data_IF_530952353249
#
_entry.id   IF_530952353249
#
_cell.length_a   1.000
_cell.length_b   1.000
_cell.length_c   1.000
_cell.angle_alpha   90.00
_cell.angle_beta   90.00
_cell.angle_gamma   90.00
#
_symmetry.space_group_name_H-M   'P 1'
#
loop_
_entity.id
_entity.type
_entity.pdbx_description
1 polymer ?
#
# COMPACT_ATOMS: atom_id res chain seq x y z
N UNK A 1 64.52 -4.36 56.79
CA UNK A 1 63.33 -4.22 56.62
C UNK A 1 63.07 -2.94 55.38
N UNK A 2 63.31 -2.70 54.01
CA UNK A 2 62.82 -1.22 53.55
C UNK A 2 62.97 -1.76 52.09
N UNK A 3 61.47 -1.76 51.80
CA UNK A 3 61.07 -2.23 50.67
C UNK A 3 59.53 -1.01 50.18
N UNK A 4 60.50 0.26 49.77
CA UNK A 4 59.73 1.48 49.21
C UNK A 4 59.85 1.63 47.90
N UNK A 5 59.44 2.19 46.98
CA UNK A 5 59.86 2.85 46.23
C UNK A 5 60.48 2.48 44.65
N UNK A 6 60.00 1.55 44.25
CA UNK A 6 59.86 1.13 42.46
C UNK A 6 58.16 1.03 42.19
N UNK A 7 57.43 2.13 42.62
CA UNK A 7 55.79 2.43 41.90
C UNK A 7 56.33 2.99 40.08
N UNK A 8 56.56 2.13 39.63
CA UNK A 8 56.97 2.47 38.19
C UNK A 8 56.20 3.50 37.65
N UNK A 9 56.41 4.70 37.02
CA UNK A 9 55.84 5.83 36.92
C UNK A 9 55.35 5.31 35.24
N UNK A 10 55.53 4.31 34.43
CA UNK A 10 54.49 4.05 33.62
C UNK A 10 53.29 3.69 33.01
N UNK A 11 52.58 3.10 34.78
CA UNK A 11 51.57 2.87 34.48
C UNK A 11 50.89 3.89 34.82
N UNK A 12 51.35 5.65 35.20
CA UNK A 12 50.13 6.42 35.33
C UNK A 12 49.99 7.38 34.38
N UNK A 13 50.70 6.88 33.23
CA UNK A 13 50.81 7.69 31.87
C UNK A 13 49.86 7.11 30.95
N UNK A 14 49.41 6.14 30.58
CA UNK A 14 48.19 5.18 30.21
C UNK A 14 47.17 5.54 30.81
N UNK A 15 46.67 5.74 32.24
CA UNK A 15 45.14 6.03 32.56
C UNK A 15 45.46 7.31 32.34
N UNK A 16 45.59 8.29 32.58
CA UNK A 16 45.76 9.79 32.14
C UNK A 16 45.27 10.07 30.46
N UNK A 17 45.78 9.50 29.86
CA UNK A 17 45.67 9.71 28.05
C UNK A 17 44.37 8.66 27.59
N UNK A 18 44.20 7.48 28.49
CA UNK A 18 43.01 6.42 28.39
C UNK A 18 41.90 7.61 28.71
N UNK A 19 41.65 8.12 29.84
CA UNK A 19 40.30 9.05 30.17
C UNK A 19 40.32 10.58 29.65
N UNK A 20 41.43 11.10 28.86
CA UNK A 20 41.10 12.29 27.70
C UNK A 20 40.28 11.75 26.68
N UNK A 21 41.05 10.64 25.92
CA UNK A 21 40.55 9.95 24.85
C UNK A 21 38.96 9.48 24.89
N UNK A 22 38.73 9.21 26.42
CA UNK A 22 37.03 8.60 26.22
C UNK A 22 36.10 10.21 26.38
N UNK A 23 36.57 10.65 27.21
CA UNK A 23 36.01 12.15 26.99
C UNK A 23 35.42 12.97 25.67
N UNK A 24 36.97 12.99 24.91
CA UNK A 24 36.63 13.35 23.41
C UNK A 24 35.69 12.39 22.64
N UNK A 25 35.70 11.34 22.50
CA UNK A 25 35.11 10.08 21.57
C UNK A 25 33.51 10.86 22.38
N UNK A 26 33.75 11.17 23.57
CA UNK A 26 31.81 11.38 23.69
C UNK A 26 31.72 12.95 23.67
N UNK A 27 32.83 13.65 23.11
CA UNK A 27 32.70 15.31 22.68
C UNK A 27 32.51 15.54 21.06
N UNK A 28 32.57 14.43 20.54
CA UNK A 28 33.02 14.17 18.81
C UNK A 28 31.70 14.19 18.29
N UNK A 29 30.79 13.59 18.94
CA UNK A 29 29.87 13.73 17.93
C UNK A 29 28.86 15.38 17.65
N UNK A 30 29.59 16.20 18.83
CA UNK A 30 28.74 17.61 19.44
C UNK A 30 29.51 18.79 18.51
N UNK A 31 30.80 17.86 18.57
CA UNK A 31 31.98 18.92 17.50
C UNK A 31 31.61 18.48 16.18
N UNK A 32 31.42 17.54 15.55
CA UNK A 32 30.98 17.62 14.44
C UNK A 32 29.16 17.85 14.11
N UNK A 33 28.73 18.32 14.70
CA UNK A 33 27.49 19.27 14.94
C UNK A 33 27.94 20.44 14.79
N UNK A 34 28.91 20.64 15.42
CA UNK A 34 29.49 22.02 15.60
C UNK A 34 28.71 22.68 16.44
N UNK A 35 28.22 22.10 17.54
CA UNK A 35 27.66 22.12 19.12
C UNK A 35 28.85 22.84 19.92
N UNK A 36 29.85 22.60 20.07
CA UNK A 36 31.26 22.58 20.86
C UNK A 36 31.21 24.23 21.09
N UNK A 37 31.39 24.68 22.20
CA UNK A 37 32.29 26.16 22.67
C UNK A 37 33.81 26.01 21.89
N UNK A 38 34.27 27.65 21.86
CA UNK A 38 35.23 27.37 20.89
C UNK A 38 36.17 27.08 21.70
N UNK A 39 36.40 27.27 23.28
CA UNK A 39 37.93 26.48 23.84
C UNK A 39 37.68 24.98 23.89
N UNK A 40 36.69 24.05 23.92
CA UNK A 40 36.61 22.94 23.49
C UNK A 40 37.02 22.89 22.44
N UNK A 41 36.36 23.14 21.44
CA UNK A 41 37.25 22.83 19.96
C UNK A 41 38.82 22.85 19.89
N UNK A 42 38.80 24.19 20.35
CA UNK A 42 40.45 23.78 20.16
C UNK A 42 41.41 23.06 21.00
N UNK A 43 40.76 22.34 22.17
CA UNK A 43 41.26 20.90 22.78
C UNK A 43 41.24 20.14 22.29
N UNK A 44 39.81 19.31 21.47
CA UNK A 44 39.84 18.78 20.45
C UNK A 44 40.58 18.45 19.24
N UNK A 45 40.60 19.66 19.08
CA UNK A 45 41.39 19.50 17.82
C UNK A 45 43.58 19.33 18.21
N UNK A 46 43.74 20.07 19.12
CA UNK A 46 44.90 19.72 19.69
C UNK A 46 45.49 18.10 20.39
N UNK A 47 44.05 17.55 20.54
CA UNK A 47 43.92 16.31 20.90
C UNK A 47 44.13 15.32 19.85
N UNK A 48 43.28 15.54 18.70
CA UNK A 48 43.37 15.14 17.08
C UNK A 48 44.53 14.82 16.49
N UNK A 49 45.35 16.03 16.66
CA UNK A 49 46.50 16.25 16.16
C UNK A 49 47.61 15.02 16.86
N UNK A 50 47.61 14.92 18.01
CA UNK A 50 48.35 13.80 18.25
C UNK A 50 47.92 12.33 18.97
N UNK A 51 46.23 11.95 19.27
CA UNK A 51 46.41 10.73 19.09
C UNK A 51 45.49 10.54 17.43
N UNK A 52 45.98 9.36 16.94
CA UNK A 52 45.92 8.31 15.60
C UNK A 52 44.43 8.07 15.62
N UNK A 53 44.09 7.33 17.08
CA UNK A 53 43.11 6.81 17.82
C UNK A 53 42.00 7.21 17.32
N UNK A 54 42.20 8.40 17.80
CA UNK A 54 40.64 9.83 17.99
C UNK A 54 40.39 10.53 16.69
N UNK A 55 41.59 10.62 15.80
CA UNK A 55 41.71 11.02 14.63
C UNK A 55 41.11 9.93 13.45
N UNK A 56 41.15 8.68 13.62
CA UNK A 56 40.62 7.31 13.07
C UNK A 56 38.93 7.10 13.33
N UNK A 57 38.60 7.42 14.29
CA UNK A 57 37.25 7.39 14.95
C UNK A 57 36.53 8.71 14.27
N UNK A 58 36.85 9.82 14.11
CA UNK A 58 36.24 10.85 13.44
C UNK A 58 36.42 10.88 12.20
N UNK A 59 37.35 10.04 11.35
CA UNK A 59 37.45 9.76 10.21
C UNK A 59 36.13 8.61 9.68
N UNK A 60 35.94 7.46 11.01
CA UNK A 60 34.73 7.06 10.41
C UNK A 60 33.55 7.50 10.84
N UNK A 61 33.42 8.14 11.93
CA UNK A 61 32.13 8.33 12.03
C UNK A 61 31.43 9.90 11.07
N UNK A 62 32.43 10.89 10.27
CA UNK A 62 32.63 11.64 9.07
C UNK A 62 31.69 10.12 7.91
N UNK A 63 32.45 9.41 7.79
CA UNK A 63 32.48 8.47 6.44
C UNK A 63 31.21 7.78 6.31
N UNK A 64 30.13 7.21 7.67
CA UNK A 64 28.97 6.94 7.75
C UNK A 64 28.00 7.87 7.70
N UNK A 65 27.97 8.86 8.51
CA UNK A 65 27.57 10.08 7.94
C UNK A 65 27.47 10.62 6.47
N UNK A 66 28.15 10.40 6.07
CA UNK A 66 28.44 11.15 4.30
C UNK A 66 27.53 9.40 3.44
N UNK A 67 27.58 8.68 3.85
CA UNK A 67 26.81 7.52 3.47
C UNK A 67 25.77 7.22 4.04
N UNK A 68 25.19 7.34 4.89
CA UNK A 68 23.74 7.66 5.50
C UNK A 68 22.43 8.99 4.78
N UNK A 69 23.79 10.41 4.44
CA UNK A 69 23.34 10.84 3.65
C UNK A 69 23.17 10.48 2.10
N UNK A 70 23.81 9.86 1.77
CA UNK A 70 23.78 9.50 0.00
C UNK A 70 22.29 8.50 -0.03
N UNK A 71 22.23 7.31 1.19
CA UNK A 71 21.18 6.53 1.00
C UNK A 71 20.12 7.44 1.33
N UNK A 72 19.73 8.21 2.41
CA UNK A 72 19.03 9.58 2.66
C UNK A 72 18.45 10.15 1.49
N UNK A 73 19.82 10.42 0.66
CA UNK A 73 19.31 11.13 -0.80
C UNK A 73 18.63 10.20 -1.67
N UNK A 74 18.90 8.82 -1.79
CA UNK A 74 18.42 7.91 -2.80
C UNK A 74 17.11 7.47 -2.94
N UNK A 75 16.48 7.40 -1.18
CA UNK A 75 15.07 6.95 -0.91
C UNK A 75 14.42 8.12 -1.07
N UNK A 76 14.79 9.30 -0.76
CA UNK A 76 13.69 10.33 -1.44
C UNK A 76 13.86 10.71 -2.91
N UNK A 77 14.78 10.22 -3.51
CA UNK A 77 14.81 10.18 -4.75
C UNK A 77 13.92 9.23 -5.22
N UNK A 78 13.73 8.44 -4.73
CA UNK A 78 12.63 7.00 -5.35
C UNK A 78 11.46 7.49 -4.79
N UNK A 79 10.94 7.96 -3.81
CA UNK A 79 9.73 8.41 -3.32
C UNK A 79 9.06 9.48 -4.16
N UNK A 80 9.95 10.94 -4.31
CA UNK A 80 9.52 11.30 -5.40
C UNK A 80 9.24 10.89 -6.89
N UNK A 81 9.75 10.22 -7.07
CA UNK A 81 9.55 9.62 -8.36
C UNK A 81 8.56 8.78 -8.58
N UNK A 82 8.02 7.88 -7.53
CA UNK A 82 6.80 7.50 -7.24
C UNK A 82 5.51 7.85 -7.37
N UNK A 83 5.80 9.10 -6.79
CA UNK A 83 4.84 10.15 -5.90
C UNK A 83 3.82 10.33 -7.94
N UNK A 84 4.34 10.65 -9.07
CA UNK A 84 3.78 10.99 -9.94
C UNK A 84 2.67 10.04 -10.89
N UNK A 85 3.44 8.82 -10.34
CA UNK A 85 2.64 7.52 -11.59
C UNK A 85 1.27 7.33 -10.31
N UNK A 86 1.15 7.75 -8.83
CA UNK A 86 0.02 7.45 -7.98
C UNK A 86 -0.81 8.45 -8.28
N UNK A 87 -0.11 9.81 -9.19
CA UNK A 87 -1.18 10.45 -8.86
C UNK A 87 -2.05 10.39 -10.23
N UNK A 88 -1.44 9.78 -11.32
CA UNK A 88 -2.34 9.23 -12.72
C UNK A 88 -3.46 8.25 -13.13
N UNK A 89 -3.08 7.80 -11.78
CA UNK A 89 -4.15 6.40 -11.40
C UNK A 89 -5.19 6.61 -10.34
N UNK A 90 -5.17 7.87 -9.74
CA UNK A 90 -5.81 8.01 -8.91
C UNK A 90 -7.34 9.30 -9.69
N UNK A 91 -6.48 9.96 -10.55
CA UNK A 91 -7.70 10.27 -11.33
C UNK A 91 -8.66 9.57 -12.21
N UNK A 92 -8.11 8.76 -12.98
CA UNK A 92 -9.06 7.74 -14.36
C UNK A 92 -9.62 7.05 -13.07
N UNK A 93 -9.80 6.60 -11.97
CA UNK A 93 -10.20 6.16 -11.21
C UNK A 93 -11.59 6.63 -10.31
N UNK A 94 -11.82 7.59 -10.21
CA UNK A 94 -12.66 8.16 -10.16
C UNK A 94 -13.74 9.13 -11.31
N UNK A 95 -12.97 8.72 -12.22
CA UNK A 95 -14.14 8.43 -13.78
C UNK A 95 -14.79 7.51 -13.93
N UNK A 96 -14.02 6.27 -13.58
CA UNK A 96 -14.56 4.68 -13.83
C UNK A 96 -15.61 4.52 -12.76
N UNK A 97 -15.42 4.77 -11.71
CA UNK A 97 -16.30 4.72 -10.47
C UNK A 97 -17.83 5.29 -10.75
N UNK A 98 -17.92 6.74 -11.10
CA UNK A 98 -18.51 7.63 -11.96
C UNK A 98 -19.56 6.94 -12.78
N UNK A 99 -18.68 6.41 -13.86
CA UNK A 99 -19.09 5.90 -14.93
C UNK A 99 -20.35 4.68 -14.16
N UNK A 100 -19.63 4.31 -13.55
CA UNK A 100 -20.42 2.45 -13.03
C UNK A 100 -21.71 3.10 -12.32
N UNK A 101 -21.88 3.95 -11.45
CA UNK A 101 -22.61 4.54 -10.75
C UNK A 101 -23.87 5.41 -11.59
N UNK A 102 -23.45 6.36 -12.96
CA UNK A 102 -24.45 6.41 -13.47
C UNK A 102 -25.24 5.17 -14.32
N UNK A 103 -24.26 4.11 -14.72
CA UNK A 103 -24.69 3.32 -15.46
C UNK A 103 -25.96 2.59 -14.59
N UNK A 104 -25.48 2.37 -13.17
CA UNK A 104 -26.41 2.00 -12.28
C UNK A 104 -27.90 2.41 -11.93
N UNK A 105 -27.74 4.11 -12.10
CA UNK A 105 -28.82 4.61 -12.00
C UNK A 105 -29.89 5.00 -13.41
N UNK A 106 -29.19 4.64 -14.76
CA UNK A 106 -29.83 4.61 -15.56
C UNK A 106 -30.55 3.05 -15.79
N UNK A 107 -30.07 2.33 -15.31
CA UNK A 107 -30.88 1.33 -15.39
C UNK A 107 -32.01 0.98 -14.31
N UNK A 108 -31.89 1.22 -13.00
CA UNK A 108 -32.73 1.62 -12.11
C UNK A 108 -33.76 2.31 -12.54
N UNK A 109 -33.50 3.71 -13.06
CA UNK A 109 -34.57 4.33 -13.75
C UNK A 109 -35.52 3.86 -14.39
N UNK A 110 -34.71 2.96 -15.54
CA UNK A 110 -35.94 2.16 -16.79
C UNK A 110 -36.62 1.48 -16.06
N UNK A 111 -36.32 0.42 -15.20
CA UNK A 111 -36.71 -0.48 -14.25
C UNK A 111 -37.63 0.41 -13.13
N UNK A 112 -37.78 1.35 -12.47
CA UNK A 112 -38.94 2.36 -12.03
C UNK A 112 -39.95 2.62 -13.09
N UNK A 113 -39.32 3.25 -14.43
CA UNK A 113 -40.48 3.51 -15.38
C UNK A 113 -41.09 2.74 -15.66
N UNK A 114 -40.83 1.68 -16.01
CA UNK A 114 -41.83 0.38 -16.48
C UNK A 114 -42.54 0.08 -14.99
N UNK A 115 -42.55 -0.46 -13.65
CA UNK A 115 -43.28 -0.64 -12.89
C UNK A 115 -44.46 0.39 -12.88
N UNK A 116 -44.06 1.58 -12.91
CA UNK A 116 -45.36 2.96 -12.79
C UNK A 116 -45.79 2.92 -14.14
N UNK A 117 -45.67 2.48 -14.97
CA UNK A 117 -46.22 2.36 -16.69
C UNK A 117 -47.55 1.22 -16.24
N UNK A 118 -47.75 0.37 -15.31
CA UNK A 118 -48.86 -0.13 -14.99
C UNK A 118 -49.12 -1.25 -15.95
N UNK A 119 -47.57 -2.50 -16.12
CA UNK A 119 -47.59 -4.30 -16.03
C UNK A 119 -48.41 -4.47 -15.13
N UNK A 120 -49.57 -4.89 -15.00
CA UNK A 120 -50.43 -5.80 -14.40
C UNK A 120 -49.93 -6.76 -13.04
N UNK A 121 -50.50 -6.95 -11.70
CA UNK A 121 -49.67 -7.60 -10.69
C UNK A 121 -49.64 -9.27 -11.14
N UNK A 122 -50.10 -9.48 -12.18
CA UNK A 122 -50.02 -10.97 -12.78
C UNK A 122 -48.49 -11.46 -13.35
N UNK A 123 -47.33 -10.48 -13.65
CA UNK A 123 -46.21 -11.05 -13.82
C UNK A 123 -45.57 -10.66 -13.10
N UNK A 124 -45.00 -11.55 -11.57
CA UNK A 124 -44.15 -11.74 -10.59
C UNK A 124 -42.50 -12.01 -11.50
N UNK A 125 -42.55 -12.42 -13.09
CA UNK A 125 -41.03 -12.54 -13.33
C UNK A 125 -40.63 -11.22 -13.64
N UNK A 126 -41.08 -9.83 -14.05
CA UNK A 126 -40.72 -8.60 -14.21
C UNK A 126 -39.50 -8.23 -12.79
N UNK A 127 -40.71 -8.14 -11.74
CA UNK A 127 -40.68 -7.62 -10.37
C UNK A 127 -38.94 -8.50 -9.94
N UNK A 128 -39.12 -10.00 -10.04
CA UNK A 128 -37.95 -10.48 -10.05
C UNK A 128 -36.69 -10.47 -10.93
N UNK A 129 -37.06 -10.51 -12.14
CA UNK A 129 -35.77 -10.20 -12.95
C UNK A 129 -35.50 -8.38 -12.98
N UNK A 130 -35.86 -7.64 -12.71
CA UNK A 130 -35.56 -6.11 -12.22
C UNK A 130 -34.44 -6.43 -10.87
N UNK A 131 -35.00 -7.10 -9.96
CA UNK A 131 -34.29 -7.21 -8.38
C UNK A 131 -33.04 -7.87 -8.81
N UNK A 132 -32.87 -8.96 -9.78
CA UNK A 132 -32.19 -9.46 -10.39
C UNK A 132 -30.39 -8.57 -10.49
N UNK A 133 -31.06 -8.19 -12.10
CA UNK A 133 -30.20 -6.91 -12.91
C UNK A 133 -29.86 -5.88 -11.22
N UNK A 134 -30.42 -5.28 -10.61
CA UNK A 134 -30.14 -4.42 -9.47
C UNK A 134 -28.94 -4.94 -8.14
N UNK A 135 -29.37 -6.24 -8.61
CA UNK A 135 -28.16 -7.18 -7.18
C UNK A 135 -27.25 -7.61 -8.12
N UNK A 136 -27.04 -7.54 -9.24
CA UNK A 136 -25.77 -7.85 -10.18
C UNK A 136 -25.13 -6.46 -10.29
N UNK A 137 -25.80 -5.42 -10.92
CA UNK A 137 -24.80 -4.09 -10.98
C UNK A 137 -24.95 -3.04 -9.61
N UNK A 138 -25.06 -3.95 -8.39
CA UNK A 138 -25.07 -3.61 -7.07
C UNK A 138 -23.11 -4.34 -6.85
N UNK A 139 -23.29 -5.87 -7.02
CA UNK A 139 -22.17 -6.66 -6.54
C UNK A 139 -21.05 -5.89 -7.81
N UNK A 140 -21.28 -5.58 -8.99
CA UNK A 140 -20.31 -4.88 -9.59
C UNK A 140 -19.89 -3.65 -9.17
N UNK A 141 -20.71 -2.83 -8.85
CA UNK A 141 -20.63 -1.49 -7.97
C UNK A 141 -19.62 -1.71 -6.51
N UNK A 142 -19.57 -2.65 -5.87
CA UNK A 142 -19.01 -3.09 -4.49
C UNK A 142 -17.97 -3.45 -4.88
N UNK A 143 -17.54 -4.39 -6.01
CA UNK A 143 -16.20 -5.20 -6.40
C UNK A 143 -15.43 -4.19 -7.14
N UNK A 144 -15.99 -2.96 -7.93
CA UNK A 144 -15.60 -1.50 -7.76
C UNK A 144 -14.61 -0.94 -7.01
N UNK A 145 -15.59 -0.54 -5.90
CA UNK A 145 -15.64 0.61 -4.84
C UNK A 145 -14.03 -0.40 -4.29
N UNK A 146 -14.66 -2.13 -4.18
CA UNK A 146 -13.54 -2.30 -3.32
C UNK A 146 -11.74 -2.39 -3.59
N UNK A 147 -11.64 -2.28 -5.04
CA UNK A 147 -10.13 -2.18 -5.92
C UNK A 147 -9.78 -0.92 -5.49
N UNK A 148 -8.92 -1.02 -4.57
CA UNK A 148 -7.89 0.18 -4.28
C UNK A 148 -6.69 -0.21 -5.25
N UNK A 149 -6.73 -1.40 -5.76
CA UNK A 149 -5.52 -2.06 -6.82
C UNK A 149 -5.32 -1.65 -7.96
N UNK A 150 -4.48 -1.47 -9.04
CA UNK A 150 -4.64 -1.08 -10.27
C UNK A 150 -5.12 -2.62 -10.55
N UNK A 151 -5.74 -2.42 -11.70
CA UNK A 151 -6.75 -3.15 -12.07
C UNK A 151 -5.97 -3.87 -13.31
N UNK A 152 -5.67 -5.21 -12.82
CA UNK A 152 -5.05 -6.31 -13.74
C UNK A 152 -5.86 -6.60 -15.13
N UNK A 153 -5.61 -6.30 -16.38
CA UNK A 153 -6.58 -7.03 -17.36
C UNK A 153 -7.07 -8.57 -17.17
N UNK A 154 -6.36 -9.37 -16.53
CA UNK A 154 -7.41 -10.67 -16.10
C UNK A 154 -8.57 -10.35 -15.34
N UNK A 155 -8.23 -9.61 -14.32
CA UNK A 155 -9.96 -9.64 -13.58
C UNK A 155 -10.55 -8.93 -14.34
N UNK A 156 -10.78 -8.12 -15.35
CA UNK A 156 -11.49 -6.97 -16.17
C UNK A 156 -12.18 -8.43 -16.72
N UNK A 157 -10.82 -9.31 -17.63
CA UNK A 157 -11.82 -10.37 -18.03
C UNK A 157 -12.96 -11.28 -17.12
N UNK A 158 -12.37 -11.82 -16.15
CA UNK A 158 -13.30 -12.47 -15.41
C UNK A 158 -14.36 -11.14 -14.97
N UNK A 159 -14.25 -10.78 -14.77
CA UNK A 159 -15.45 -10.04 -14.13
C UNK A 159 -16.87 -9.31 -15.62
N UNK A 160 -16.20 -9.15 -16.49
CA UNK A 160 -17.09 -9.32 -17.72
C UNK A 160 -17.54 -10.80 -18.22
N UNK A 161 -16.61 -11.77 -18.41
CA UNK A 161 -17.61 -12.89 -18.33
C UNK A 161 -18.35 -13.23 -17.36
N UNK A 162 -18.16 -12.76 -16.04
CA UNK A 162 -19.48 -13.15 -14.85
C UNK A 162 -20.93 -12.34 -15.19
N UNK A 163 -20.56 -11.13 -15.69
CA UNK A 163 -21.33 -10.40 -16.29
C UNK A 163 -22.33 -10.73 -17.42
N UNK A 164 -21.41 -11.26 -18.45
CA UNK A 164 -21.75 -11.81 -19.93
C UNK A 164 -22.97 -12.91 -19.21
N UNK A 165 -22.36 -14.05 -18.52
CA UNK A 165 -22.61 -15.17 -17.97
C UNK A 165 -23.86 -14.75 -17.72
N UNK A 166 -24.43 -14.05 -16.89
CA UNK A 166 -25.52 -13.17 -15.68
C UNK A 166 -26.63 -12.66 -16.99
N UNK A 167 -26.02 -11.98 -17.44
CA UNK A 167 -27.11 -11.70 -19.09
C UNK A 167 -27.44 -12.79 -19.77
N UNK A 168 -26.66 -13.57 -19.97
CA UNK A 168 -26.87 -14.90 -20.75
C UNK A 168 -27.96 -15.80 -20.01
N UNK A 169 -28.05 -15.71 -18.53
CA UNK A 169 -29.02 -16.38 -17.78
C UNK A 169 -30.57 -16.14 -17.70
N UNK A 170 -30.44 -14.38 -18.33
CA UNK A 170 -31.74 -13.66 -18.50
C UNK A 170 -32.62 -14.21 -19.73
N UNK A 171 -31.89 -14.62 -20.77
CA UNK A 171 -32.38 -14.53 -22.04
C UNK A 171 -33.58 -15.88 -21.65
N UNK A 172 -33.33 -16.66 -21.75
CA UNK A 172 -33.99 -17.97 -21.26
C UNK A 172 -35.14 -17.80 -20.34
N UNK A 173 -35.27 -17.11 -19.17
CA UNK A 173 -36.34 -16.71 -18.05
C UNK A 173 -37.15 -15.67 -18.72
N UNK A 174 -36.69 -15.14 -20.23
CA UNK A 174 -37.51 -14.06 -20.97
C UNK A 174 -38.03 -14.94 -22.35
N UNK A 175 -37.78 -16.13 -22.30
CA UNK A 175 -38.24 -16.69 -24.37
C UNK A 175 -38.80 -17.79 -23.42
N UNK A 176 -38.71 -18.21 -22.42
CA UNK A 176 -39.01 -20.06 -22.50
C UNK A 176 -40.36 -19.65 -21.19
N UNK A 177 -41.45 -19.34 -21.37
CA UNK A 177 -42.65 -19.46 -20.47
C UNK A 177 -43.12 -20.95 -19.91
N UNK A 178 -43.18 -20.43 -19.06
CA UNK A 178 -43.71 -21.83 -18.36
C UNK A 178 -42.51 -23.13 -18.04
N UNK A 179 -42.31 -23.44 -18.75
CA UNK A 179 -41.14 -24.48 -19.11
C UNK A 179 -40.29 -25.05 -17.97
N UNK A 180 -40.59 -25.96 -16.79
CA UNK A 180 -39.83 -25.58 -15.74
C UNK A 180 -38.10 -25.77 -15.73
N UNK A 181 -37.97 -25.99 -16.82
CA UNK A 181 -36.16 -26.82 -17.40
C UNK A 181 -35.43 -25.53 -17.36
N UNK A 182 -36.20 -24.66 -18.09
CA UNK A 182 -36.08 -23.32 -18.26
C UNK A 182 -35.45 -22.52 -17.22
N UNK A 183 -36.15 -22.73 -16.12
CA UNK A 183 -36.19 -21.47 -14.92
C UNK A 183 -34.52 -22.30 -14.40
N UNK A 184 -34.89 -23.71 -14.12
CA UNK A 184 -33.96 -24.80 -13.95
C UNK A 184 -32.57 -24.09 -14.14
N UNK A 185 -31.88 -24.24 -15.25
CA UNK A 185 -30.58 -23.69 -16.23
C UNK A 185 -30.70 -22.36 -16.10
N UNK A 186 -31.59 -21.34 -16.38
CA UNK A 186 -31.05 -19.46 -15.74
C UNK A 186 -30.44 -19.80 -14.30
N UNK A 187 -31.47 -20.27 -13.52
CA UNK A 187 -30.52 -20.40 -11.65
C UNK A 187 -29.30 -20.66 -11.55
N UNK A 188 -29.04 -21.78 -12.47
CA UNK A 188 -27.41 -22.67 -12.19
C UNK A 188 -27.12 -21.90 -12.88
N UNK A 189 -26.96 -20.99 -14.18
CA UNK A 189 -25.79 -19.94 -15.04
C UNK A 189 -26.03 -18.81 -13.76
N UNK A 190 -26.79 -18.25 -13.27
CA UNK A 190 -26.33 -16.88 -12.24
C UNK A 190 -25.99 -17.63 -10.96
N UNK A 191 -26.36 -18.82 -10.81
CA UNK A 191 -25.11 -19.12 -9.67
C UNK A 191 -23.89 -19.51 -10.07
N UNK A 192 -23.19 -20.07 -11.17
CA UNK A 192 -22.21 -19.83 -11.91
C UNK A 192 -21.71 -18.58 -11.94
N UNK A 193 -22.45 -17.19 -12.30
CA UNK A 193 -22.66 -16.27 -12.39
C UNK A 193 -21.62 -15.64 -11.32
N UNK A 194 -22.37 -15.74 -10.58
CA UNK A 194 -22.30 -15.17 -8.93
C UNK A 194 -20.95 -16.21 -8.24
N UNK A 195 -20.86 -17.00 -8.63
CA UNK A 195 -19.47 -17.98 -8.00
C UNK A 195 -18.23 -17.60 -8.89
N UNK A 196 -18.31 -16.99 -9.85
CA UNK A 196 -17.10 -16.22 -10.66
C UNK A 196 -16.88 -15.25 -10.37
N UNK A 197 -17.69 -13.87 -9.91
CA UNK A 197 -17.43 -13.37 -8.87
C UNK A 197 -16.60 -13.49 -7.84
N UNK A 198 -17.85 -14.02 -7.27
CA UNK A 198 -17.45 -14.41 -5.29
C UNK A 198 -15.70 -14.61 -5.57
N UNK A 199 -15.03 -15.91 -6.64
CA UNK A 199 -13.91 -16.23 -6.61
C UNK A 199 -12.74 -14.71 -6.73
N UNK A 200 -13.45 -14.65 -7.46
CA UNK A 200 -12.31 -13.02 -8.26
C UNK A 200 -12.15 -12.39 -7.15
N UNK A 201 -13.00 -11.90 -6.37
CA UNK A 201 -12.88 -11.20 -4.97
C UNK A 201 -11.92 -11.47 -3.86
N UNK A 202 -12.26 -12.77 -3.66
CA UNK A 202 -11.80 -13.98 -2.50
C UNK A 202 -10.70 -14.54 -2.46
N UNK A 203 -9.80 -14.56 -4.09
CA UNK A 203 -8.59 -15.22 -4.31
C UNK A 203 -7.58 -13.87 -3.80
N UNK A 204 -8.23 -12.86 -3.63
CA UNK A 204 -7.14 -11.70 -3.17
C UNK A 204 -7.25 -11.74 -1.29
N UNK A 205 -7.35 -12.56 -0.75
CA UNK A 205 -7.21 -12.88 0.55
C UNK A 205 -6.41 -13.53 0.91
N UNK A 206 -6.27 -14.38 0.07
CA UNK A 206 -4.80 -15.55 0.35
C UNK A 206 -3.13 -15.32 0.17
N UNK A 207 -3.43 -13.93 -1.15
CA UNK A 207 -1.86 -14.19 -1.44
C UNK A 207 -1.46 -12.81 -0.30
N UNK A 208 -2.06 -12.36 0.35
CA UNK A 208 -1.87 -10.99 1.37
C UNK A 208 -1.26 -11.67 3.12
N UNK A 209 -1.57 -12.82 3.52
CA UNK A 209 -0.74 -13.97 4.43
C UNK A 209 0.27 -14.55 4.07
#
# INVERSE_FOLDING_TARGET
MIAEAYQSTTTRLTGQELGACTLIEDLLPLYIEGEVSPASRDLIVEHLARCERCAGFLAGAQSVRAQLRRDGAQHAAVITNRLPEQRVVVKGQWLAVALAVLACCAVGSVGSALVWNGLGWGDVVEVFGGGAVVAVAFGLLLTLASMRAPLVLWRVVVLALGCGLGALAMLPLVTAGDEPGAVVAAMLLAILGFIGVWMAVWTRKAQIR
#
